data_IF_803249656008
#
_entry.id   IF_803249656008
#
_cell.length_a   1.000
_cell.length_b   1.000
_cell.length_c   1.000
_cell.angle_alpha   90.00
_cell.angle_beta   90.00
_cell.angle_gamma   90.00
#
_symmetry.space_group_name_H-M   'P 1'
#
loop_
_entity.id
_entity.type
_entity.pdbx_description
1 polymer ?
#
# COMPACT_ATOMS: atom_id res chain seq x y z
N UNK A 1 -22.53 10.72 9.63
CA UNK A 1 -21.30 10.93 10.29
C UNK A 1 -20.70 9.55 9.71
N UNK A 2 -19.44 9.60 9.09
CA UNK A 2 -19.10 8.64 9.00
C UNK A 2 -18.34 7.90 10.24
N UNK A 3 -18.57 5.98 9.90
CA UNK A 3 -18.46 5.61 11.09
C UNK A 3 -16.71 4.72 10.74
N UNK A 4 -16.15 4.98 11.53
CA UNK A 4 -14.99 3.72 11.74
C UNK A 4 -14.79 2.04 10.60
N UNK A 5 -15.90 1.68 10.86
CA UNK A 5 -15.40 0.62 9.60
C UNK A 5 -16.61 1.16 8.20
N UNK A 6 -16.95 1.92 7.95
CA UNK A 6 -17.23 2.63 6.80
C UNK A 6 -15.53 3.02 6.17
N UNK A 7 -14.97 3.81 6.91
CA UNK A 7 -13.38 4.06 6.19
C UNK A 7 -12.81 3.08 6.21
N UNK A 8 -12.81 1.74 6.98
CA UNK A 8 -12.00 0.22 6.40
C UNK A 8 -12.30 -0.25 5.44
N UNK A 9 -13.63 -0.50 5.38
CA UNK A 9 -14.03 -0.81 3.87
C UNK A 9 -13.21 0.54 2.52
N UNK A 10 -14.11 1.73 2.89
CA UNK A 10 -13.08 2.89 1.85
C UNK A 10 -11.60 1.80 1.93
N UNK A 11 -10.97 1.85 2.67
CA UNK A 11 -9.34 1.62 2.72
C UNK A 11 -9.43 0.39 2.02
N UNK A 12 -10.16 -0.57 2.42
CA UNK A 12 -10.47 -1.94 1.62
C UNK A 12 -10.85 -1.65 0.35
N UNK A 13 -11.37 -1.01 -0.23
CA UNK A 13 -11.55 -0.72 -1.76
C UNK A 13 -10.07 0.14 -2.27
N UNK A 14 -9.97 0.91 -1.63
CA UNK A 14 -8.22 1.93 -2.13
C UNK A 14 -7.36 1.02 -1.82
N UNK A 15 -6.79 -0.06 -1.10
CA UNK A 15 -6.31 -1.43 -1.49
C UNK A 15 -5.78 -1.90 -3.24
N UNK A 16 -6.60 -1.95 -3.93
CA UNK A 16 -7.10 -2.67 -4.95
C UNK A 16 -6.51 -1.44 -6.20
N UNK A 17 -6.98 0.16 -5.84
CA UNK A 17 -6.58 1.17 -6.50
C UNK A 17 -5.14 1.10 -6.68
N UNK A 18 -4.69 0.66 -5.17
CA UNK A 18 -2.98 0.86 -5.18
C UNK A 18 -2.63 -0.01 -5.80
N UNK A 19 -3.06 -1.23 -6.01
CA UNK A 19 -2.67 -3.01 -6.97
C UNK A 19 -2.78 -2.41 -8.23
N UNK A 20 -3.59 -1.35 -9.08
CA UNK A 20 -3.76 -1.39 -10.19
C UNK A 20 -2.29 0.07 -10.69
N UNK A 21 -1.94 0.86 -9.74
CA UNK A 21 -0.79 1.36 -9.97
C UNK A 21 0.30 0.80 -9.60
N UNK A 22 0.62 -0.34 -9.11
CA UNK A 22 1.61 -1.21 -8.57
C UNK A 22 1.75 -2.10 -10.04
N UNK A 23 0.84 -2.34 -10.68
CA UNK A 23 0.93 -3.09 -11.97
C UNK A 23 1.60 -2.17 -12.81
N UNK A 24 1.06 -0.79 -13.00
CA UNK A 24 1.66 -0.49 -14.05
C UNK A 24 3.45 0.31 -14.24
N UNK A 25 3.74 -0.12 -12.38
CA UNK A 25 5.45 -0.14 -12.01
C UNK A 25 6.66 -0.43 -12.74
N UNK A 26 6.21 -1.48 -13.46
CA UNK A 26 6.93 -2.80 -14.43
C UNK A 26 7.26 -1.90 -15.61
N UNK A 27 6.52 -1.27 -16.40
CA UNK A 27 6.17 -0.53 -17.40
C UNK A 27 6.99 0.94 -17.54
N UNK A 28 6.67 1.72 -16.28
CA UNK A 28 6.79 2.93 -16.19
C UNK A 28 8.53 3.34 -16.25
N UNK A 29 8.88 1.91 -15.31
CA UNK A 29 10.70 1.86 -14.72
C UNK A 29 10.99 1.02 -16.17
N UNK A 30 10.47 0.92 -16.62
CA UNK A 30 11.16 -0.29 -17.59
C UNK A 30 12.07 -1.33 -17.10
N UNK A 31 11.55 -2.24 -16.17
CA UNK A 31 11.75 -3.27 -15.01
C UNK A 31 12.60 -4.17 -16.61
N UNK A 32 11.84 -4.95 -17.26
CA UNK A 32 12.77 -5.89 -18.58
C UNK A 32 14.33 -4.98 -18.69
N UNK A 33 14.52 -3.90 -18.60
CA UNK A 33 15.85 -3.39 -19.18
C UNK A 33 16.91 -3.19 -18.37
N UNK A 34 16.29 -2.36 -17.07
CA UNK A 34 16.77 -1.77 -15.30
C UNK A 34 16.77 -3.32 -14.77
N UNK A 35 16.18 -4.50 -14.93
CA UNK A 35 16.75 -5.18 -14.09
C UNK A 35 17.26 -6.77 -14.84
N UNK A 36 17.36 -6.51 -16.29
CA UNK A 36 18.23 -6.70 -16.89
C UNK A 36 19.86 -6.78 -16.85
N UNK A 37 19.85 -5.91 -16.23
CA UNK A 37 21.36 -4.78 -15.71
C UNK A 37 22.06 -5.99 -14.39
N UNK A 38 20.86 -6.21 -13.82
CA UNK A 38 21.47 -7.33 -12.12
C UNK A 38 21.38 -8.51 -12.28
N UNK A 39 22.23 -9.62 -11.67
CA UNK A 39 22.66 -10.66 -11.40
C UNK A 39 21.10 -11.08 -11.08
N UNK A 40 20.90 -12.51 -11.91
CA UNK A 40 19.89 -13.45 -12.06
C UNK A 40 19.33 -13.68 -10.29
N UNK A 41 19.98 -13.81 -9.52
CA UNK A 41 19.17 -13.82 -7.77
C UNK A 41 19.13 -12.74 -8.12
N UNK A 42 19.44 -11.39 -7.80
CA UNK A 42 19.24 -9.94 -7.44
C UNK A 42 17.76 -9.59 -8.30
N UNK A 43 17.64 -10.38 -9.30
CA UNK A 43 16.44 -9.72 -10.46
C UNK A 43 15.27 -11.16 -9.68
N UNK A 44 15.91 -12.29 -9.64
CA UNK A 44 15.07 -12.91 -8.86
C UNK A 44 14.41 -12.98 -7.20
N UNK A 45 14.78 -11.96 -6.42
CA UNK A 45 15.08 -11.40 -5.76
C UNK A 45 13.60 -10.25 -5.37
N UNK A 46 13.65 -9.17 -6.47
CA UNK A 46 13.03 -7.96 -6.43
C UNK A 46 11.53 -8.40 -6.65
N UNK A 47 11.51 -9.72 -8.10
CA UNK A 47 10.35 -10.42 -7.98
C UNK A 47 9.54 -11.61 -6.98
N UNK A 48 10.02 -11.92 -6.20
CA UNK A 48 9.83 -12.68 -5.15
C UNK A 48 9.41 -11.94 -3.92
N UNK A 49 9.73 -10.39 -3.74
CA UNK A 49 9.34 -9.70 -2.91
C UNK A 49 7.99 -8.46 -3.16
N UNK A 50 8.42 -8.35 -4.53
CA UNK A 50 7.09 -8.14 -5.27
C UNK A 50 5.71 -9.02 -5.37
N UNK A 51 5.79 -10.08 -5.26
CA UNK A 51 4.47 -10.86 -5.08
C UNK A 51 4.21 -10.98 -3.84
N UNK A 52 5.01 -10.92 -2.67
CA UNK A 52 4.85 -10.66 -1.33
C UNK A 52 4.12 -9.39 -0.86
N UNK A 53 4.56 -8.49 -1.40
CA UNK A 53 3.59 -7.32 -1.58
C UNK A 53 2.45 -7.11 -1.74
N UNK A 54 2.23 -7.34 -3.28
CA UNK A 54 1.43 -8.00 -4.05
C UNK A 54 0.21 -8.92 -2.74
N UNK A 55 0.63 -10.04 -2.36
CA UNK A 55 -0.33 -10.94 -1.59
C UNK A 55 -0.89 -9.99 -0.53
N UNK A 56 0.06 -9.04 0.44
CA UNK A 56 -0.34 -8.70 1.42
C UNK A 56 -1.52 -7.61 1.45
N UNK A 57 -1.04 -6.91 -0.05
CA UNK A 57 -2.20 -5.32 -0.20
C UNK A 57 -3.33 -6.39 -0.48
N UNK A 58 -3.55 -7.29 -1.40
CA UNK A 58 -5.00 -8.17 -1.53
C UNK A 58 -5.39 -8.53 -0.25
N UNK A 59 -4.71 -9.40 0.38
CA UNK A 59 -4.98 -9.80 2.10
C UNK A 59 -5.87 -8.63 2.92
N UNK A 60 -5.05 -7.49 2.96
CA UNK A 60 -5.54 -6.57 3.76
C UNK A 60 -6.82 -5.54 2.97
N UNK A 61 -7.09 -5.86 1.60
CA UNK A 61 -7.55 -5.13 1.03
C UNK A 61 -9.40 -5.89 1.56
N UNK A 62 -9.09 -7.43 1.24
CA UNK A 62 -10.04 -8.46 1.36
C UNK A 62 -10.30 -8.07 3.17
N UNK A 63 -9.77 -8.39 3.23
CA UNK A 63 -10.12 -8.30 5.01
C UNK A 63 -10.97 -7.39 5.24
N UNK A 64 -10.51 -5.83 4.72
CA UNK A 64 -10.97 -4.50 5.48
C UNK A 64 -12.54 -4.31 4.99
N UNK A 65 -12.48 -5.15 3.59
CA UNK A 65 -14.27 -5.43 2.75
C UNK A 65 -14.80 -6.08 3.31
N UNK A 66 -14.19 -7.43 4.15
CA UNK A 66 -14.95 -8.32 4.25
C UNK A 66 -15.65 -8.54 5.69
N UNK A 67 -14.89 -7.57 6.34
CA UNK A 67 -14.70 -7.73 8.29
C UNK A 67 -14.55 -6.56 8.65
N UNK A 68 -15.23 -5.29 8.21
CA UNK A 68 -14.83 -3.56 8.50
C UNK A 68 -15.46 -2.98 9.76
N UNK A 69 -16.72 -4.44 10.41
CA UNK A 69 -16.99 -4.28 11.76
C UNK A 69 -16.36 -4.68 12.46
N UNK A 70 -15.39 -5.99 12.36
CA UNK A 70 -14.20 -6.87 13.36
C UNK A 70 -13.04 -6.23 13.53
N UNK A 71 -12.87 -5.34 12.60
CA UNK A 71 -11.24 -4.38 12.52
C UNK A 71 -11.99 -2.92 13.39
N UNK A 72 -12.83 -2.90 13.46
CA UNK A 72 -13.62 -1.36 13.95
C UNK A 72 -13.95 -1.94 15.68
N UNK A 73 -14.25 -2.76 16.25
CA UNK A 73 -14.65 -3.27 16.98
C UNK A 73 -13.78 -2.97 18.42
N UNK A 74 -12.99 -3.14 18.37
CA UNK A 74 -11.69 -2.77 19.59
C UNK A 74 -11.36 -3.91 19.98
N UNK A 75 -11.58 -5.19 19.60
CA UNK A 75 -10.99 -6.37 20.07
C UNK A 75 -9.93 -6.23 19.92
N UNK A 76 -9.08 -7.40 20.73
CA UNK A 76 -7.72 -7.42 20.59
C UNK A 76 -7.18 -8.22 19.20
N UNK A 77 -7.65 -8.95 18.94
CA UNK A 77 -7.91 -9.30 17.19
C UNK A 77 -7.67 -8.37 16.43
N UNK A 78 -8.88 -7.30 16.25
CA UNK A 78 -9.21 -6.07 15.60
C UNK A 78 -8.05 -5.16 15.34
N UNK A 79 -7.71 -4.92 16.65
CA UNK A 79 -6.50 -3.82 17.05
C UNK A 79 -5.38 -4.34 16.49
N UNK A 80 -4.43 -5.63 16.76
CA UNK A 80 -3.68 -6.27 15.78
C UNK A 80 -3.65 -6.21 14.49
N UNK A 81 -4.65 -6.89 14.03
CA UNK A 81 -4.63 -6.79 12.64
C UNK A 81 -4.73 -5.18 12.05
N UNK A 82 -5.15 -4.27 12.61
CA UNK A 82 -4.96 -2.57 12.32
C UNK A 82 -3.40 -2.10 12.34
N UNK A 83 -3.27 -2.72 13.70
CA UNK A 83 -1.97 -2.35 13.83
C UNK A 83 -0.76 -2.78 13.11
N UNK A 84 -1.00 -3.82 12.52
CA UNK A 84 -0.28 -4.36 11.26
C UNK A 84 -0.55 -4.16 10.10
N UNK A 85 -1.77 -3.71 9.46
CA UNK A 85 -1.69 -2.85 8.54
C UNK A 85 -1.22 -1.37 8.46
N UNK A 86 -1.17 -0.55 9.78
CA UNK A 86 -1.04 0.72 10.03
C UNK A 86 0.62 0.81 9.95
N UNK A 87 1.20 -0.20 10.54
CA UNK A 87 2.49 -0.51 10.52
C UNK A 87 2.95 -0.31 8.83
N UNK A 88 2.53 -1.74 8.20
CA UNK A 88 2.91 -1.59 7.02
C UNK A 88 2.85 -0.40 6.09
N UNK A 89 1.93 0.05 6.02
CA UNK A 89 1.32 1.78 5.36
C UNK A 89 2.26 2.35 5.83
N UNK A 90 2.27 2.95 7.47
CA UNK A 90 3.72 3.69 7.67
C UNK A 90 4.91 3.36 7.14
N UNK A 91 5.13 3.02 7.45
CA UNK A 91 7.02 2.02 7.00
C UNK A 91 6.89 2.75 5.42
N UNK A 92 6.16 2.13 4.65
CA UNK A 92 5.50 2.62 3.29
C UNK A 92 5.51 3.56 3.03
N UNK A 93 5.01 4.56 3.55
CA UNK A 93 4.90 6.18 3.43
C UNK A 93 6.50 6.93 3.96
N UNK A 94 6.73 6.62 5.10
CA UNK A 94 8.00 6.80 5.46
C UNK A 94 9.35 6.69 4.50
N UNK A 95 9.46 5.65 3.64
CA UNK A 95 9.86 5.02 2.44
C UNK A 95 10.21 5.84 1.61
N UNK A 96 8.55 6.55 0.84
CA UNK A 96 8.20 7.18 -0.39
C UNK A 96 8.83 8.62 0.16
N UNK A 97 8.44 8.47 1.43
CA UNK A 97 8.92 10.43 1.76
C UNK A 97 10.51 10.98 2.02
N UNK A 98 11.22 9.40 2.46
CA UNK A 98 12.66 9.78 3.15
C UNK A 98 13.95 9.49 2.42
N UNK A 99 13.07 7.76 1.42
CA UNK A 99 14.59 6.89 0.94
C UNK A 99 14.28 7.28 -1.08
N UNK A 100 12.63 7.18 -0.81
CA UNK A 100 12.72 6.66 -2.80
C UNK A 100 12.71 8.20 -3.49
N UNK A 101 14.19 8.55 -4.17
CA UNK A 101 13.90 9.43 -4.47
C UNK A 101 13.07 9.35 -6.12
N UNK A 102 11.63 9.59 -6.60
CA UNK A 102 11.36 9.76 -7.66
C UNK A 102 11.33 10.83 -8.84
N UNK A 103 11.84 11.68 -8.58
CA UNK A 103 12.23 12.90 -9.18
C UNK A 103 12.23 12.86 -10.66
N UNK A 104 13.35 11.88 -10.84
CA UNK A 104 13.53 11.91 -12.49
C UNK A 104 12.80 11.44 -12.84
N UNK A 105 11.27 10.06 -12.64
CA UNK A 105 10.21 9.72 -13.25
C UNK A 105 9.07 10.47 -13.02
N UNK A 106 9.06 11.31 -12.50
CA UNK A 106 7.99 12.78 -12.15
C UNK A 106 8.11 13.32 -13.52
N UNK A 107 7.82 12.68 -14.74
CA UNK A 107 8.09 14.43 -15.91
C UNK A 107 6.91 14.63 -16.34
N UNK A 108 6.15 13.77 -16.18
CA UNK A 108 4.42 13.97 -16.72
C UNK A 108 3.18 14.44 -15.71
N UNK A 109 2.65 15.22 -16.26
CA UNK A 109 1.22 16.00 -15.20
C UNK A 109 1.20 14.63 -14.46
N UNK A 110 0.29 13.30 -15.24
CA UNK A 110 -0.27 11.92 -15.18
C UNK A 110 0.09 11.27 -13.76
N UNK A 111 1.55 11.46 -13.73
CA UNK A 111 2.41 10.75 -13.18
C UNK A 111 2.93 10.79 -11.66
N UNK A 112 2.89 12.57 -11.73
CA UNK A 112 2.80 13.11 -10.61
C UNK A 112 1.41 13.59 -9.97
N UNK A 113 0.49 13.48 -10.17
CA UNK A 113 -0.78 13.04 -9.95
C UNK A 113 -1.10 11.49 -9.60
N UNK A 114 -0.38 10.23 -10.01
CA UNK A 114 -0.22 8.64 -9.64
C UNK A 114 0.37 8.82 -8.32
N UNK A 115 1.44 9.71 -8.16
CA UNK A 115 2.30 9.69 -7.13
C UNK A 115 1.54 10.63 -5.65
N UNK A 116 0.98 11.63 -6.05
CA UNK A 116 0.32 12.44 -5.12
C UNK A 116 -0.58 11.56 -4.94
N UNK A 117 -1.51 10.88 -5.59
CA UNK A 117 -2.50 10.07 -5.18
C UNK A 117 -2.35 8.90 -4.19
N UNK A 118 -1.29 8.03 -4.73
CA UNK A 118 -0.74 7.34 -3.85
C UNK A 118 -0.17 8.20 -2.77
N UNK A 119 0.55 8.72 -2.23
CA UNK A 119 0.92 9.28 -0.93
C UNK A 119 -0.44 9.54 -0.32
N UNK A 120 -1.37 9.91 -0.63
CA UNK A 120 -2.84 10.04 -0.01
C UNK A 120 -3.40 8.70 0.37
N UNK A 121 -3.60 8.27 -0.57
CA UNK A 121 -3.76 6.75 -0.03
C UNK A 121 -2.69 5.91 1.47
N UNK A 122 -1.64 6.57 0.98
CA UNK A 122 -0.86 5.82 2.00
C UNK A 122 -1.01 6.05 3.43
N UNK A 123 -1.10 7.66 3.60
CA UNK A 123 -1.52 8.29 4.51
C UNK A 123 -3.02 8.21 5.36
N UNK A 124 -3.68 7.82 4.22
CA UNK A 124 -5.32 7.35 4.80
C UNK A 124 -5.10 6.16 5.48
N UNK A 125 -4.28 4.98 4.82
CA UNK A 125 -4.20 3.83 5.47
C UNK A 125 -3.83 3.77 6.61
N UNK A 126 -2.80 4.87 7.35
CA UNK A 126 -1.82 4.50 8.15
C UNK A 126 -2.84 5.35 9.01
N UNK A 127 -3.19 6.64 8.95
CA UNK A 127 -4.33 7.06 9.98
C UNK A 127 -5.52 6.16 10.29
N UNK A 128 -5.73 5.70 9.40
CA UNK A 128 -7.41 4.75 9.59
C UNK A 128 -7.00 3.80 10.12
N UNK A 129 -6.50 2.71 10.14
CA UNK A 129 -5.72 1.64 10.66
C UNK A 129 -5.26 1.64 12.40
N UNK A 130 -4.29 3.32 12.08
CA UNK A 130 -3.79 3.76 13.85
C UNK A 130 -5.16 3.62 14.46
N UNK A 131 -6.08 4.37 13.74
CA UNK A 131 -7.06 4.99 14.85
C UNK A 131 -7.65 3.54 15.13
N UNK A 132 -8.61 2.50 14.30
CA UNK A 132 -8.53 1.63 14.87
C UNK A 132 -7.63 0.53 15.28
N UNK A 133 -6.63 0.62 15.36
CA UNK A 133 -5.30 -0.10 16.24
C UNK A 133 -5.52 0.34 17.68
N UNK A 134 -5.96 2.10 17.90
CA UNK A 134 -6.04 2.34 19.51
C UNK A 134 -7.88 2.46 20.15
N UNK A 135 -8.47 2.37 19.21
CA UNK A 135 -9.96 2.20 19.37
C UNK A 135 -10.19 0.70 20.66
#
# INVERSE_FOLDING_TARGET
MFSLSMLIFVAGVLHFGILTASACVPFVLNWREELGKLDGLFRQLVWIYGGYIVMMIVGFGLISMALPGELASGSPLGRAVAGLIAVFWGVRLGLQLFVLDARAFLTRWHWRLGYHALTVAFVFHTIVYSVAAIS
#
